data_IF_471957289996
#
_entry.id   IF_471957289996
#
_cell.length_a   1.000
_cell.length_b   1.000
_cell.length_c   1.000
_cell.angle_alpha   90.00
_cell.angle_beta   90.00
_cell.angle_gamma   90.00
#
_symmetry.space_group_name_H-M   'P 1'
#
loop_
_entity.id
_entity.type
_entity.pdbx_description
1 polymer ?
#
# COMPACT_ATOMS: atom_id res chain seq x y z
N UNK A 1 -9.20 8.16 -19.84
CA UNK A 1 -8.23 8.79 -20.75
C UNK A 1 -8.51 10.50 -20.11
N UNK A 2 -8.28 10.45 -18.88
CA UNK A 2 -8.43 12.25 -18.85
C UNK A 2 -7.20 12.96 -18.62
N UNK A 3 -6.81 13.95 -19.22
CA UNK A 3 -5.65 14.69 -20.10
C UNK A 3 -5.07 15.40 -18.68
N UNK A 4 -4.31 15.19 -18.18
CA UNK A 4 -3.23 15.80 -17.48
C UNK A 4 -3.08 17.43 -18.40
N UNK A 5 -3.57 18.12 -17.23
CA UNK A 5 -3.94 19.54 -17.55
C UNK A 5 -2.41 20.51 -17.69
N UNK A 6 -1.87 20.91 -19.29
CA UNK A 6 -1.02 21.57 -19.25
C UNK A 6 -0.87 23.13 -18.16
N UNK A 7 -1.35 23.18 -17.41
CA UNK A 7 -2.09 24.33 -16.28
C UNK A 7 -0.30 24.20 -15.33
N UNK A 8 0.00 22.90 -15.49
CA UNK A 8 1.52 22.63 -14.29
C UNK A 8 2.41 23.16 -14.72
N UNK A 9 2.93 22.74 -16.06
CA UNK A 9 4.07 23.00 -16.73
C UNK A 9 4.07 24.97 -16.38
N UNK A 10 3.53 25.57 -16.78
CA UNK A 10 3.65 26.95 -17.13
C UNK A 10 3.90 27.85 -15.42
N UNK A 11 4.27 27.16 -14.63
CA UNK A 11 4.30 27.79 -13.36
C UNK A 11 4.78 27.07 -12.76
N UNK A 12 5.94 26.22 -13.12
CA UNK A 12 7.21 25.88 -12.69
C UNK A 12 8.35 25.62 -13.13
N UNK A 13 8.55 26.78 -14.87
CA UNK A 13 9.65 26.43 -15.40
C UNK A 13 10.69 25.07 -15.61
N UNK A 14 9.81 23.52 -15.43
CA UNK A 14 10.42 22.42 -15.44
C UNK A 14 10.22 21.68 -16.62
N UNK A 15 11.39 21.62 -17.49
CA UNK A 15 11.05 20.22 -18.51
C UNK A 15 10.43 19.13 -18.07
N UNK A 16 9.20 19.03 -19.20
CA UNK A 16 8.69 18.04 -18.67
C UNK A 16 9.15 16.35 -18.36
N UNK A 17 10.07 16.36 -19.27
CA UNK A 17 11.08 14.86 -18.69
C UNK A 17 11.72 15.23 -17.11
N UNK A 18 11.55 15.87 -16.39
CA UNK A 18 11.93 16.14 -15.15
C UNK A 18 10.88 15.45 -14.47
N UNK A 19 9.26 16.25 -15.00
CA UNK A 19 7.89 15.88 -14.38
C UNK A 19 7.63 14.27 -14.52
N UNK A 20 8.29 13.57 -15.43
CA UNK A 20 7.95 11.79 -15.84
C UNK A 20 9.02 11.58 -14.95
N UNK A 21 10.67 11.83 -15.10
CA UNK A 21 11.53 11.39 -13.76
C UNK A 21 11.49 11.20 -12.64
N UNK A 22 10.17 12.11 -12.18
CA UNK A 22 9.99 12.19 -10.45
C UNK A 22 8.80 11.18 -9.96
N UNK A 23 7.98 11.35 -11.28
CA UNK A 23 6.43 10.58 -11.23
C UNK A 23 6.76 8.91 -11.28
N UNK A 24 7.81 8.75 -12.06
CA UNK A 24 8.58 7.25 -12.09
C UNK A 24 9.32 6.72 -11.05
N UNK A 25 9.74 7.81 -10.09
CA UNK A 25 10.52 7.96 -8.70
C UNK A 25 9.40 7.47 -7.60
N UNK A 26 8.48 8.09 -8.02
CA UNK A 26 7.37 7.95 -6.87
C UNK A 26 6.84 6.93 -6.92
N UNK A 27 6.83 5.60 -6.69
CA UNK A 27 6.59 4.30 -6.54
C UNK A 27 4.81 4.61 -5.45
N UNK A 28 4.83 5.85 -5.17
CA UNK A 28 3.20 5.78 -4.92
C UNK A 28 2.33 5.79 -6.00
N UNK A 29 2.36 5.92 -7.08
CA UNK A 29 1.44 5.28 -8.27
C UNK A 29 1.50 3.56 -8.53
N UNK A 30 1.01 3.24 -7.34
CA UNK A 30 0.20 2.05 -8.20
C UNK A 30 -0.40 1.92 -9.31
N UNK A 31 0.26 1.16 -10.64
CA UNK A 31 -0.16 1.32 -12.10
C UNK A 31 -1.17 0.07 -11.80
N UNK A 32 -1.95 -0.55 -10.89
CA UNK A 32 -2.91 -1.54 -10.53
C UNK A 32 -4.01 -0.69 -10.20
N UNK A 33 -5.07 -1.06 -10.48
CA UNK A 33 -6.74 -0.25 -9.68
C UNK A 33 -6.09 -0.82 -8.61
N UNK A 34 -6.30 -0.01 -7.45
CA UNK A 34 -6.48 -0.60 -6.29
C UNK A 34 -8.14 -0.74 -5.85
N UNK A 35 -8.50 -1.64 -4.63
CA UNK A 35 -9.48 -1.87 -4.70
C UNK A 35 -9.83 -0.37 -3.42
N UNK A 36 -11.02 -0.69 -2.98
CA UNK A 36 -11.38 0.71 -2.17
C UNK A 36 -10.68 0.88 -0.53
N UNK A 37 -10.36 0.22 -0.46
CA UNK A 37 -9.51 -0.31 0.66
C UNK A 37 -8.34 -0.86 0.61
N UNK A 38 -7.37 -0.14 1.30
CA UNK A 38 -5.61 -1.10 1.12
C UNK A 38 -5.40 -1.18 2.07
N UNK A 39 -5.23 -2.77 2.56
CA UNK A 39 -4.52 -3.45 3.43
C UNK A 39 -2.95 -3.39 3.80
N UNK A 40 -2.25 -2.85 3.86
CA UNK A 40 -0.88 -3.23 4.83
C UNK A 40 -0.49 -4.34 5.93
N UNK A 41 0.26 -5.40 5.15
CA UNK A 41 0.72 -5.77 6.96
C UNK A 41 2.07 -6.10 7.11
N UNK A 42 2.31 -5.35 8.00
CA UNK A 42 3.51 -5.30 8.30
C UNK A 42 4.31 -6.39 8.53
N UNK A 43 5.17 -7.13 7.91
CA UNK A 43 6.31 -8.09 7.65
C UNK A 43 7.94 -7.85 8.28
N UNK A 44 7.81 -6.75 8.73
CA UNK A 44 9.35 -6.68 9.40
C UNK A 44 9.78 -7.36 10.52
N UNK A 45 11.08 -7.42 10.96
CA UNK A 45 11.64 -8.66 11.69
C UNK A 45 10.86 -8.49 13.18
N UNK A 46 10.50 -7.54 13.89
CA UNK A 46 9.52 -7.38 15.04
C UNK A 46 8.43 -7.57 14.74
N UNK A 47 7.39 -7.60 14.03
CA UNK A 47 6.37 -8.55 13.93
C UNK A 47 6.17 -9.74 13.28
N UNK A 48 7.60 -9.92 12.17
CA UNK A 48 7.31 -11.22 11.89
C UNK A 48 7.43 -12.50 13.10
N UNK A 49 8.26 -12.08 14.15
CA UNK A 49 8.90 -12.70 15.25
C UNK A 49 8.04 -13.09 16.32
N UNK A 50 6.61 -12.09 16.04
CA UNK A 50 5.54 -12.02 17.06
C UNK A 50 4.48 -12.30 15.99
N UNK A 51 4.28 -13.32 15.03
CA UNK A 51 3.24 -14.13 14.37
C UNK A 51 2.81 -13.26 13.31
N UNK A 52 3.65 -11.88 12.40
CA UNK A 52 3.01 -11.49 11.60
C UNK A 52 2.29 -12.24 10.45
N UNK A 53 3.29 -13.87 10.09
CA UNK A 53 2.69 -14.33 9.01
C UNK A 53 1.32 -15.08 9.29
N UNK A 54 0.89 -15.11 10.36
CA UNK A 54 -0.59 -16.05 11.16
C UNK A 54 -1.21 -15.14 10.77
N UNK A 55 -1.13 -13.47 11.30
CA UNK A 55 -2.35 -12.41 10.66
C UNK A 55 -2.26 -12.12 9.11
N UNK A 56 -1.18 -12.58 8.56
CA UNK A 56 -1.54 -12.30 7.09
C UNK A 56 -2.35 -13.55 6.59
N UNK A 57 -1.96 -14.77 7.04
CA UNK A 57 -2.52 -16.19 6.86
C UNK A 57 -4.33 -15.77 6.49
N UNK A 58 -4.67 -15.40 8.37
CA UNK A 58 -5.80 -15.10 8.54
C UNK A 58 -6.40 -14.04 7.16
N UNK A 59 -6.06 -12.93 7.29
CA UNK A 59 -6.50 -12.13 6.08
C UNK A 59 -6.32 -12.44 4.24
N UNK A 60 -5.45 -13.58 4.26
CA UNK A 60 -5.57 -14.36 2.94
C UNK A 60 -6.71 -15.28 2.96
N UNK A 61 -7.17 -15.92 4.05
CA UNK A 61 -8.35 -17.41 4.23
C UNK A 61 -9.41 -16.43 4.36
N UNK A 62 -9.54 -15.11 4.90
CA UNK A 62 -10.79 -14.36 4.72
C UNK A 62 -11.24 -13.74 3.78
N UNK A 63 -10.57 -13.24 3.26
CA UNK A 63 -10.56 -12.61 1.55
C UNK A 63 -10.10 -13.15 0.50
N UNK A 64 -9.74 -14.35 0.68
CA UNK A 64 -9.37 -15.28 -0.77
C UNK A 64 -8.26 -14.71 -1.40
N UNK A 65 -7.57 -13.51 -1.22
CA UNK A 65 -6.65 -12.94 -1.84
C UNK A 65 -5.29 -13.35 -1.34
N UNK A 66 -4.33 -12.68 -2.55
CA UNK A 66 -2.87 -12.83 -2.23
C UNK A 66 -2.10 -11.73 -1.82
N UNK A 67 -1.34 -11.24 -1.29
CA UNK A 67 -0.44 -9.80 -1.21
C UNK A 67 0.05 -9.59 -2.44
N UNK A 68 0.13 -8.35 -2.68
CA UNK A 68 0.06 -7.95 -4.14
C UNK A 68 -1.34 -8.17 -4.94
N UNK A 69 -2.28 -8.63 -4.34
CA UNK A 69 -3.23 -8.64 -5.37
C UNK A 69 -4.98 -8.27 -4.81
N UNK A 70 -5.71 -7.64 -5.25
CA UNK A 70 -6.71 -7.20 -5.80
C UNK A 70 -7.95 -8.06 -5.68
N UNK A 71 -9.14 -7.74 -4.54
CA UNK A 71 -10.40 -8.76 -4.49
C UNK A 71 -10.83 -8.49 -5.79
N UNK A 72 -11.95 -9.60 -6.40
CA UNK A 72 -12.72 -9.62 -7.51
C UNK A 72 -13.78 -8.58 -7.51
N UNK A 73 -14.23 -8.01 -6.07
CA UNK A 73 -15.06 -7.39 -6.07
C UNK A 73 -14.32 -5.52 -6.00
N UNK A 74 -13.04 -5.29 -6.39
CA UNK A 74 -12.37 -4.30 -6.32
C UNK A 74 -12.65 -4.03 -4.49
N UNK A 75 -12.87 -4.45 -3.72
CA UNK A 75 -12.85 -3.26 -2.54
C UNK A 75 -11.75 -3.68 -1.52
N UNK A 76 -11.14 -4.83 -1.47
CA UNK A 76 -10.08 -4.83 -0.67
C UNK A 76 -8.28 -5.15 -1.97
N UNK A 77 -7.65 -4.21 -1.95
CA UNK A 77 -6.21 -4.47 -2.23
C UNK A 77 -5.39 -5.32 -0.78
N UNK A 78 -4.73 -6.47 -0.77
CA UNK A 78 -3.89 -6.61 0.42
C UNK A 78 -2.77 -6.38 -0.05
N UNK A 79 -1.33 -5.58 0.63
CA UNK A 79 -0.32 -5.71 0.32
C UNK A 79 0.81 -6.27 1.33
N UNK A 80 1.86 -6.46 1.24
CA UNK A 80 3.02 -6.66 2.68
C UNK A 80 3.89 -5.00 2.61
N UNK A 81 4.32 -4.85 3.59
CA UNK A 81 5.65 -3.75 3.99
C UNK A 81 6.38 -4.05 4.91
N UNK A 82 7.66 -3.82 4.39
CA UNK A 82 8.88 -4.15 5.80
C UNK A 82 8.54 -3.79 6.63
N UNK A 83 8.49 -2.49 7.03
CA UNK A 83 7.80 -1.75 7.87
C UNK A 83 7.14 -0.66 7.90
N UNK A 84 6.17 -0.49 9.55
CA UNK A 84 5.60 0.63 9.55
C UNK A 84 5.77 1.39 10.95
N UNK A 85 6.90 1.37 11.19
CA UNK A 85 7.88 2.23 12.24
C UNK A 85 6.97 1.71 13.69
N UNK A 86 6.05 1.12 13.78
CA UNK A 86 4.83 0.89 15.02
C UNK A 86 5.38 -0.63 15.40
N UNK A 87 6.60 -0.79 15.68
CA UNK A 87 7.33 -1.95 16.58
C UNK A 87 6.78 -2.67 17.49
N UNK A 88 6.57 -1.19 18.53
CA UNK A 88 5.96 -1.50 19.98
C UNK A 88 4.78 -1.96 20.47
N UNK A 89 3.92 -1.76 19.35
CA UNK A 89 2.36 -2.63 18.85
C UNK A 89 2.03 -3.31 18.39
N UNK A 90 3.21 -4.06 17.44
CA UNK A 90 3.56 -5.75 17.19
C UNK A 90 3.16 -6.50 17.24
N UNK A 91 2.30 -7.48 16.55
CA UNK A 91 1.75 -7.46 15.10
C UNK A 91 0.55 -6.30 14.72
N UNK A 92 0.98 -5.40 13.59
CA UNK A 92 0.47 -4.60 13.11
C UNK A 92 0.01 -4.26 11.42
N UNK A 93 -0.98 -4.08 11.48
CA UNK A 93 -1.74 -3.51 9.72
C UNK A 93 -2.03 -2.36 9.84
N UNK A 94 -2.33 -1.63 8.52
CA UNK A 94 -2.44 -0.31 8.02
C UNK A 94 -3.65 -0.55 6.92
N UNK A 95 -4.73 -0.16 7.20
CA UNK A 95 -5.73 0.07 6.47
C UNK A 95 -6.14 1.59 6.04
N UNK A 96 -5.79 2.04 5.06
CA UNK A 96 -6.38 3.47 4.52
C UNK A 96 -5.71 4.11 5.50
N UNK A 97 -4.92 4.00 5.89
CA UNK A 97 -3.55 5.12 6.71
C UNK A 97 -4.06 4.95 8.10
N UNK A 98 -5.11 3.72 8.63
CA UNK A 98 -5.18 4.00 10.10
C UNK A 98 -4.51 2.61 10.34
N UNK A 99 -3.61 2.53 11.19
CA UNK A 99 -3.07 1.37 12.21
C UNK A 99 -3.72 0.86 12.99
N UNK A 100 -3.97 -0.77 12.73
CA UNK A 100 -4.52 -1.72 13.62
C UNK A 100 -3.53 -2.45 14.45
N UNK A 101 -3.58 -2.87 15.69
CA UNK A 101 -2.39 -3.30 16.80
C UNK A 101 -3.26 -4.08 17.42
N UNK A 102 -3.43 -5.62 17.22
CA UNK A 102 -3.55 -6.12 17.74
C UNK A 102 -4.62 -6.90 16.81
N UNK A 103 -4.65 -6.58 16.10
CA UNK A 103 -5.99 -8.10 15.19
C UNK A 103 -6.02 -9.08 15.44
N UNK A 104 -6.95 -9.50 16.55
CA UNK A 104 -7.12 -10.78 16.63
C UNK A 104 -7.87 -11.67 16.05
#
# INVERSE_FOLDING_TARGET
>A
MKTLSPDISDKLEIPLTNIYNIASFYKHFNLEPQGKYNILVCMGTACYIRGAMNLLQRIVNVLEVKPGDTTSDYRFTLDTVNCLGACALGPVMMVDDKYYTNPS
#
